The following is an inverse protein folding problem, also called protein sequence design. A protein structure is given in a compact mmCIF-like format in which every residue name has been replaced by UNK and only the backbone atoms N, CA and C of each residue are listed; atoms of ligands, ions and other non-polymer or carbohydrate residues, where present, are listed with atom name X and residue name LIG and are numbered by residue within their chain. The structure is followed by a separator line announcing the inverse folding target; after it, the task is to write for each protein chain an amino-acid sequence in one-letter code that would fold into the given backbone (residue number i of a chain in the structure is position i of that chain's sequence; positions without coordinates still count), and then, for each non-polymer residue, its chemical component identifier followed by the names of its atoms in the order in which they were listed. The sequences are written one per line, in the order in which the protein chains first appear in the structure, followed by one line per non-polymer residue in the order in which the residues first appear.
data_IF_184255308819
#
_entry.id   IF_184255308819
#
_cell.length_a   1.000
_cell.length_b   1.000
_cell.length_c   1.000
_cell.angle_alpha   90.00
_cell.angle_beta   90.00
_cell.angle_gamma   90.00
#
_symmetry.space_group_name_H-M   'P 1'
#
loop_
_entity.id
_entity.type
_entity.pdbx_description
1 polymer ?
#
# COMPACT_ATOMS: atom_id res chain seq x y z
N UNK A 1 -17.82 -29.02 -3.26
CA UNK A 1 -17.37 -27.91 -2.53
C UNK A 1 -17.73 -26.43 -3.12
N UNK A 2 -18.60 -25.84 -2.48
CA UNK A 2 -19.01 -24.57 -3.02
C UNK A 2 -18.27 -23.31 -2.65
N UNK A 3 -17.73 -22.42 -3.89
CA UNK A 3 -17.15 -21.45 -3.52
C UNK A 3 -18.06 -19.98 -4.43
N UNK A 4 -18.37 -19.39 -3.59
CA UNK A 4 -19.48 -18.21 -3.89
C UNK A 4 -19.05 -17.36 -4.38
N UNK A 5 -17.42 -17.00 -4.55
CA UNK A 5 -16.96 -15.63 -5.25
C UNK A 5 -17.17 -15.59 -6.93
N UNK A 6 -17.56 -16.82 -7.61
CA UNK A 6 -17.90 -16.98 -8.66
C UNK A 6 -18.56 -16.29 -9.87
N UNK A 7 -19.85 -15.71 -9.07
CA UNK A 7 -20.48 -15.13 -9.60
C UNK A 7 -20.18 -13.52 -9.33
N UNK A 8 -19.11 -12.69 -8.52
CA UNK A 8 -18.61 -11.79 -8.32
C UNK A 8 -18.21 -11.01 -9.52
N UNK A 9 -18.02 -9.42 -9.04
CA UNK A 9 -17.73 -8.31 -9.75
C UNK A 9 -16.27 -8.09 -9.78
N UNK A 10 -15.48 -8.08 -8.54
CA UNK A 10 -14.31 -7.68 -7.89
C UNK A 10 -13.28 -8.79 -8.45
N UNK A 11 -12.28 -8.08 -8.94
CA UNK A 11 -10.96 -8.39 -9.75
C UNK A 11 -10.21 -9.27 -8.32
N UNK A 12 -10.03 -9.26 -7.25
CA UNK A 12 -9.80 -9.59 -6.13
C UNK A 12 -10.55 -11.08 -5.61
N UNK A 13 -11.70 -10.66 -5.25
CA UNK A 13 -12.77 -11.70 -5.21
C UNK A 13 -12.83 -12.67 -6.82
N UNK A 14 -12.40 -12.66 -7.35
CA UNK A 14 -12.25 -13.94 -8.62
C UNK A 14 -11.29 -14.16 -8.58
N UNK A 15 -10.00 -13.63 -8.21
CA UNK A 15 -8.66 -14.67 -7.86
C UNK A 15 -8.80 -15.58 -6.63
N UNK A 16 -9.68 -15.55 -5.74
CA UNK A 16 -9.93 -16.25 -5.16
C UNK A 16 -11.44 -17.21 -5.38
N UNK A 17 -11.94 -17.66 -6.56
CA UNK A 17 -12.69 -18.30 -7.02
C UNK A 17 -13.05 -19.94 -7.13
N UNK A 18 -11.58 -20.06 -7.48
CA UNK A 18 -11.33 -21.42 -7.80
C UNK A 18 -10.55 -21.99 -6.38
N UNK A 19 -10.10 -21.23 -5.46
CA UNK A 19 -9.45 -21.73 -4.15
C UNK A 19 -10.46 -22.57 -3.90
N UNK A 20 -9.55 -24.07 -3.32
CA UNK A 20 -10.53 -25.13 -2.48
C UNK A 20 -11.11 -24.62 -1.05
N UNK A 21 -11.27 -23.57 -0.76
CA UNK A 21 -12.10 -23.17 0.40
C UNK A 21 -13.29 -22.06 0.16
N UNK A 22 -14.36 -22.66 0.78
CA UNK A 22 -15.71 -22.30 0.18
C UNK A 22 -15.83 -21.06 0.89
N UNK A 23 -15.19 -20.00 -0.17
CA UNK A 23 -15.63 -18.79 0.20
C UNK A 23 -17.00 -17.91 0.04
N UNK A 24 -17.06 -16.89 1.09
CA UNK A 24 -18.08 -16.33 0.98
C UNK A 24 -17.88 -14.58 0.44
N UNK A 25 -18.75 -14.17 -0.47
CA UNK A 25 -18.28 -12.58 -0.13
C UNK A 25 -19.08 -12.13 1.12
N UNK A 26 -18.97 -10.62 1.55
CA UNK A 26 -20.09 -10.52 2.77
C UNK A 26 -21.03 -10.44 2.43
N UNK A 27 -21.88 -11.11 3.19
CA UNK A 27 -22.93 -11.31 3.01
C UNK A 27 -24.01 -11.75 3.89
N UNK A 28 -25.43 -11.54 3.87
CA UNK A 28 -26.34 -11.96 5.37
C UNK A 28 -26.48 -13.63 5.26
N UNK A 29 -26.32 -14.26 3.93
CA UNK A 29 -26.33 -15.81 3.95
C UNK A 29 -24.88 -16.05 4.63
N UNK A 30 -23.77 -16.00 4.86
CA UNK A 30 -22.80 -16.44 5.07
C UNK A 30 -23.05 -16.24 6.81
N UNK A 31 -23.14 -15.11 7.42
CA UNK A 31 -23.73 -14.95 8.28
C UNK A 31 -24.88 -15.81 9.45
N UNK A 32 -25.62 -16.32 8.38
CA UNK A 32 -26.76 -16.89 8.98
C UNK A 32 -26.19 -18.32 9.18
N UNK A 33 -25.68 -18.68 7.81
CA UNK A 33 -24.94 -19.71 7.90
C UNK A 33 -23.84 -20.44 9.19
N UNK A 34 -23.11 -19.27 9.56
CA UNK A 34 -22.06 -19.05 11.03
C UNK A 34 -23.13 -19.53 12.09
N UNK A 35 -24.46 -18.94 12.54
CA UNK A 35 -25.19 -18.91 13.35
C UNK A 35 -25.82 -20.39 12.96
N UNK A 36 -25.87 -20.71 12.28
CA UNK A 36 -27.07 -21.79 12.28
C UNK A 36 -25.97 -23.21 12.74
N UNK A 37 -24.62 -23.00 12.21
CA UNK A 37 -23.78 -24.36 12.11
C UNK A 37 -22.89 -24.20 13.68
N UNK A 38 -22.99 -22.71 14.28
CA UNK A 38 -22.12 -22.57 15.36
C UNK A 38 -21.07 -22.41 15.08
N UNK A 39 -20.69 -21.68 13.93
CA UNK A 39 -19.32 -21.76 13.57
C UNK A 39 -18.60 -20.31 13.83
N UNK A 40 -17.67 -20.34 14.03
CA UNK A 40 -16.85 -18.57 13.95
C UNK A 40 -16.93 -18.29 12.61
N UNK A 41 -16.32 -17.08 12.23
CA UNK A 41 -16.21 -16.35 10.87
C UNK A 41 -14.77 -16.63 10.40
N UNK A 42 -13.97 -16.72 9.54
CA UNK A 42 -12.91 -16.20 9.88
C UNK A 42 -13.12 -15.29 8.21
N UNK A 43 -13.01 -14.28 8.54
CA UNK A 43 -12.46 -12.94 7.30
C UNK A 43 -11.47 -12.25 7.16
N UNK A 44 -10.94 -12.29 6.10
CA UNK A 44 -10.07 -12.11 5.11
C UNK A 44 -10.12 -10.87 4.25
N UNK A 45 -9.63 -9.88 4.21
CA UNK A 45 -9.53 -8.59 3.57
C UNK A 45 -8.16 -8.14 3.18
N UNK A 46 -8.57 -7.91 1.59
CA UNK A 46 -7.53 -7.41 0.41
C UNK A 46 -8.12 -6.68 -0.25
N UNK A 47 -7.07 -6.58 -1.32
CA UNK A 47 -7.36 -6.40 -2.77
C UNK A 47 -6.49 -6.93 -3.85
N UNK A 48 -7.02 -6.16 -5.21
CA UNK A 48 -6.33 -7.43 -6.63
C UNK A 48 -4.66 -7.52 -6.27
N UNK A 49 -4.25 -5.90 -6.29
CA UNK A 49 -2.66 -5.91 -6.42
C UNK A 49 -1.74 -6.20 -4.88
N UNK A 50 -2.77 -6.44 -4.13
CA UNK A 50 -2.04 -6.72 -2.84
C UNK A 50 -1.03 -7.72 -2.79
N UNK A 51 0.29 -7.82 -3.39
CA UNK A 51 1.74 -8.57 -2.98
C UNK A 51 1.26 -9.65 -1.76
N UNK A 52 1.42 -9.50 -0.11
CA UNK A 52 0.90 -10.30 0.66
C UNK A 52 -0.24 -11.24 0.69
N UNK A 53 -0.95 -10.66 0.23
CA UNK A 53 -2.70 -11.70 -0.48
C UNK A 53 -2.67 -12.23 -1.65
N UNK A 54 -1.49 -12.26 -2.23
CA UNK A 54 -1.19 -13.32 -3.59
C UNK A 54 -0.63 -14.27 -2.72
N UNK A 55 0.51 -13.80 -1.61
CA UNK A 55 1.85 -15.13 -1.11
C UNK A 55 0.90 -15.57 -0.28
N UNK A 56 -0.13 -15.00 0.46
CA UNK A 56 -1.03 -15.64 1.33
C UNK A 56 -2.13 -16.77 0.27
N UNK A 57 -2.60 -16.35 -0.73
CA UNK A 57 -3.49 -17.31 -1.34
C UNK A 57 -2.75 -18.42 -1.74
N UNK A 58 -1.59 -18.50 -2.50
CA UNK A 58 -0.51 -19.41 -2.85
C UNK A 58 -0.11 -20.39 -1.85
N UNK A 59 0.11 -19.97 -0.63
CA UNK A 59 1.00 -20.42 0.72
C UNK A 59 0.12 -21.13 1.26
N UNK A 60 -1.36 -20.97 1.43
CA UNK A 60 -2.52 -21.13 2.38
C UNK A 60 -3.56 -21.38 1.56
N UNK A 61 -4.36 -20.91 0.28
CA UNK A 61 -6.01 -20.83 0.78
C UNK A 61 -5.80 -21.61 -0.29
N UNK A 62 -5.16 -21.56 -1.50
CA UNK A 62 -4.78 -22.89 -2.53
C UNK A 62 -4.09 -24.04 -1.87
N UNK A 63 -4.01 -24.42 -0.63
CA UNK A 63 -3.76 -25.71 0.09
C UNK A 63 -4.89 -26.59 0.92
N UNK A 64 -5.45 -27.68 0.13
CA UNK A 64 -6.10 -28.02 0.94
C UNK A 64 -6.84 -28.71 2.00
N UNK A 65 -4.98 -28.95 2.80
CA UNK A 65 -4.96 -28.93 4.20
C UNK A 65 -5.78 -27.66 5.08
N UNK A 66 -5.49 -26.45 4.88
CA UNK A 66 -5.90 -25.49 4.69
C UNK A 66 -7.18 -25.34 4.79
N UNK A 67 -7.87 -25.31 3.56
CA UNK A 67 -9.31 -25.41 2.98
C UNK A 67 -9.67 -26.25 3.79
N UNK A 68 -9.56 -27.55 3.85
CA UNK A 68 -10.34 -28.39 4.73
C UNK A 68 -10.68 -28.07 6.14
N UNK A 69 -9.68 -27.46 6.82
CA UNK A 69 -9.64 -26.99 8.40
C UNK A 69 -10.46 -25.72 8.36
N UNK A 70 -10.36 -24.71 7.18
CA UNK A 70 -11.27 -23.53 6.91
C UNK A 70 -13.21 -24.11 7.14
N UNK A 71 -13.38 -25.18 5.52
CA UNK A 71 -14.51 -25.65 5.63
C UNK A 71 -15.15 -26.13 6.49
N UNK A 72 -14.16 -26.90 7.24
CA UNK A 72 -14.76 -27.77 8.41
C UNK A 72 -15.30 -27.14 9.90
N UNK A 73 -14.19 -25.95 10.25
CA UNK A 73 -14.99 -25.51 11.42
C UNK A 73 -14.83 -24.33 11.41
N UNK A 74 -15.02 -23.18 10.08
CA UNK A 74 -14.90 -21.95 10.22
C UNK A 74 -16.61 -21.63 8.63
N UNK A 75 -16.78 -20.24 8.76
CA UNK A 75 -17.42 -19.48 7.65
C UNK A 75 -16.49 -18.73 7.38
N UNK A 76 -16.01 -18.67 6.00
CA UNK A 76 -14.81 -17.98 5.27
C UNK A 76 -15.66 -16.95 4.55
N UNK A 77 -15.51 -16.02 4.44
CA UNK A 77 -15.71 -14.86 4.30
C UNK A 77 -14.26 -13.78 3.58
N UNK A 78 -14.58 -13.66 2.00
CA UNK A 78 -13.25 -12.65 1.58
C UNK A 78 -14.37 -11.31 1.27
N UNK A 79 -13.65 -10.44 1.49
CA UNK A 79 -13.91 -8.61 1.19
C UNK A 79 -12.51 -7.97 0.67
N UNK A 80 -12.64 -7.59 -0.50
CA UNK A 80 -12.37 -6.69 -1.81
C UNK A 80 -12.53 -4.93 -0.91
N UNK A 81 -11.39 -4.35 -0.13
CA UNK A 81 -11.72 -3.37 0.35
C UNK A 81 -11.48 -1.94 -0.51
N UNK A 82 -11.37 -2.24 -1.40
CA UNK A 82 -11.29 -1.18 -2.80
C UNK A 82 -12.95 -0.95 -3.25
N UNK A 83 -14.26 -1.95 -3.25
CA UNK A 83 -15.22 -2.10 -3.19
C UNK A 83 -16.73 -2.41 -1.65
N UNK A 84 -15.68 -2.34 -0.53
CA UNK A 84 -15.90 -2.24 0.94
C UNK A 84 -15.36 -1.58 1.83
N UNK A 85 -14.68 -0.47 1.52
CA UNK A 85 -13.91 0.56 2.42
C UNK A 85 -14.76 0.76 3.67
N UNK A 86 -15.70 0.58 4.25
CA UNK A 86 -16.51 0.87 5.00
C UNK A 86 -15.98 -0.56 6.01
N UNK A 87 -16.45 -1.58 5.83
CA UNK A 87 -15.94 -3.18 6.15
C UNK A 87 -14.03 -3.00 6.52
N UNK A 88 -13.72 -3.00 5.80
CA UNK A 88 -12.02 -2.18 5.69
C UNK A 88 -11.95 -1.53 6.81
N UNK A 89 -12.09 -0.41 6.74
CA UNK A 89 -11.76 0.95 7.55
C UNK A 89 -12.11 0.33 9.16
N UNK A 90 -13.90 -0.61 9.43
CA UNK A 90 -13.92 -0.77 10.74
C UNK A 90 -12.85 -1.93 11.11
N UNK A 91 -12.75 -3.17 10.59
CA UNK A 91 -11.91 -4.11 10.69
C UNK A 91 -10.32 -3.84 10.94
N UNK A 92 -9.92 -2.91 10.19
CA UNK A 92 -8.58 -2.09 9.99
C UNK A 92 -8.15 -1.71 11.24
N UNK A 93 -9.34 -0.61 11.81
CA UNK A 93 -8.92 -0.30 13.64
C UNK A 93 -9.22 -1.16 14.46
N UNK A 94 -9.79 -2.65 14.01
CA UNK A 94 -9.36 -3.66 14.61
C UNK A 94 -8.00 -4.23 15.02
N UNK A 95 -7.61 -4.50 13.62
CA UNK A 95 -6.28 -5.03 13.82
C UNK A 95 -5.46 -4.38 14.58
N UNK A 96 -5.59 -2.86 14.14
CA UNK A 96 -4.74 -1.94 14.82
C UNK A 96 -5.02 -2.39 16.41
N UNK A 97 -5.89 -2.07 16.88
CA UNK A 97 -6.01 -2.41 18.48
C UNK A 97 -5.51 -3.56 18.85
N UNK A 98 -5.64 -4.82 18.33
CA UNK A 98 -4.66 -5.78 18.63
C UNK A 98 -3.57 -6.11 18.18
N UNK A 99 -2.77 -5.68 17.26
CA UNK A 99 -1.31 -5.76 16.66
C UNK A 99 -0.39 -4.79 17.22
N UNK A 100 -0.95 -2.96 16.89
CA UNK A 100 -0.38 -1.99 17.36
C UNK A 100 0.25 -1.46 16.19
N UNK A 101 -0.24 -2.24 14.52
CA UNK A 101 0.21 -1.62 13.68
C UNK A 101 -1.50 -2.14 12.51
N UNK A 102 -1.85 -2.17 11.41
CA UNK A 102 -2.47 -2.66 10.16
C UNK A 102 -1.83 -2.93 8.96
N UNK A 103 -2.47 -3.65 8.41
CA UNK A 103 -1.76 -3.76 6.74
C UNK A 103 -2.72 -4.86 6.10
N UNK A 104 -2.44 -4.99 5.05
CA UNK A 104 -3.43 -6.18 4.46
C UNK A 104 -2.19 -7.29 3.94
N UNK A 105 -2.66 -8.58 3.39
CA UNK A 105 -3.89 -8.64 4.22
C UNK A 105 -4.72 -8.53 5.54
N UNK A 106 -5.86 -8.06 5.52
CA UNK A 106 -5.95 -7.88 7.49
C UNK A 106 -6.89 -9.62 7.12
N UNK A 107 -6.20 -10.49 8.21
CA UNK A 107 -7.14 -11.20 8.67
C UNK A 107 -7.84 -11.32 10.07
N UNK A 108 -9.10 -11.52 10.53
CA UNK A 108 -9.97 -11.28 11.89
C UNK A 108 -11.15 -12.94 11.71
N UNK A 109 -10.74 -12.71 13.02
CA UNK A 109 -11.66 -14.06 13.77
C UNK A 109 -12.75 -13.33 14.18
N UNK A 110 -14.05 -13.45 13.60
CA UNK A 110 -15.28 -13.03 14.31
C UNK A 110 -16.45 -13.82 14.64
N UNK A 111 -16.95 -13.62 15.77
CA UNK A 111 -18.81 -14.41 16.14
C UNK A 111 -19.19 -14.08 15.07
N UNK A 112 -20.49 -14.87 14.98
CA UNK A 112 -21.43 -15.05 14.31
C UNK A 112 -22.06 -13.69 13.56
N UNK A 113 -22.14 -12.61 14.88
CA UNK A 113 -22.99 -11.45 15.41
C UNK A 113 -21.74 -10.53 14.31
N UNK A 114 -20.79 -10.57 14.23
CA UNK A 114 -19.88 -10.08 13.37
C UNK A 114 -18.93 -9.04 14.51
N UNK A 115 -18.74 -9.61 15.86
CA UNK A 115 -18.09 -9.13 16.99
C UNK A 115 -16.56 -9.85 16.67
N UNK A 116 -15.64 -8.70 16.59
CA UNK A 116 -14.49 -9.10 16.77
C UNK A 116 -13.56 -9.86 17.66
N UNK A 117 -12.81 -10.94 18.23
CA UNK A 117 -12.04 -11.63 18.98
C UNK A 117 -10.72 -12.21 18.74
N UNK A 118 -10.33 -11.96 17.39
CA UNK A 118 -8.97 -11.97 16.94
C UNK A 118 -8.29 -11.41 15.79
N UNK A 119 -7.17 -10.90 15.70
CA UNK A 119 -6.77 -9.95 14.31
C UNK A 119 -5.39 -9.80 13.99
N UNK A 120 -5.03 -10.21 12.84
CA UNK A 120 -3.97 -9.68 12.60
C UNK A 120 -3.71 -9.78 10.93
N UNK A 121 -2.82 -9.16 10.72
CA UNK A 121 -2.17 -9.24 8.90
C UNK A 121 -1.94 -10.51 8.31
N UNK A 122 -0.68 -10.70 7.67
CA UNK A 122 -0.39 -11.73 6.97
C UNK A 122 -0.16 -13.09 8.15
N UNK A 123 -0.55 -13.82 8.08
CA UNK A 123 -0.44 -15.42 8.83
C UNK A 123 0.91 -16.49 7.87
N UNK A 124 1.98 -16.60 7.88
CA UNK A 124 2.39 -17.91 6.93
C UNK A 124 1.72 -19.40 7.13
N UNK A 125 1.86 -20.07 5.82
CA UNK A 125 1.16 -21.32 6.35
C UNK A 125 2.33 -22.30 7.63
N UNK A 126 3.17 -21.91 7.35
CA UNK A 126 3.87 -22.49 8.66
C UNK A 126 4.40 -21.76 9.62
N UNK A 127 4.80 -21.94 10.78
CA UNK A 127 5.73 -20.84 12.17
C UNK A 127 6.88 -20.20 10.63
N UNK A 128 7.38 -19.26 10.92
CA UNK A 128 8.18 -18.45 10.35
C UNK A 128 8.42 -17.42 11.04
N UNK A 129 9.73 -16.71 11.08
CA UNK A 129 9.93 -15.72 11.49
C UNK A 129 9.63 -15.18 12.81
N UNK A 130 9.34 -16.27 13.54
CA UNK A 130 8.60 -15.94 15.12
C UNK A 130 7.28 -15.59 14.97
N UNK A 131 6.32 -15.64 13.84
CA UNK A 131 5.31 -15.83 13.58
C UNK A 131 4.89 -17.11 13.61
N UNK A 132 3.17 -17.11 14.41
CA UNK A 132 2.39 -18.50 14.02
C UNK A 132 2.03 -18.73 12.72
N UNK A 133 1.85 -20.05 12.63
CA UNK A 133 1.17 -20.11 10.95
C UNK A 133 0.25 -20.69 11.10
N UNK A 134 -0.55 -20.07 10.19
CA UNK A 134 -2.31 -20.14 10.09
C UNK A 134 -2.92 -21.62 10.11
N UNK A 135 -2.10 -22.36 10.11
CA UNK A 135 -2.97 -23.78 10.08
C UNK A 135 -2.98 -24.34 11.55
N UNK A 136 -1.88 -23.54 12.55
CA UNK A 136 -1.65 -23.97 13.90
C UNK A 136 -2.69 -22.44 14.61
N UNK A 137 -2.86 -21.76 13.92
CA UNK A 137 -3.32 -20.57 14.52
C UNK A 137 -5.10 -21.11 14.12
N UNK A 138 -5.63 -21.61 12.85
CA UNK A 138 -7.07 -21.63 13.14
C UNK A 138 -7.42 -22.98 13.54
N UNK A 139 -6.73 -23.92 14.46
CA UNK A 139 -6.75 -25.58 14.95
C UNK A 139 -7.30 -24.73 16.61
N UNK A 140 -6.08 -23.59 17.01
CA UNK A 140 -6.13 -23.07 18.20
C UNK A 140 -7.54 -22.55 18.41
N UNK A 141 -8.07 -21.54 17.42
CA UNK A 141 -9.74 -21.21 17.53
C UNK A 141 -10.15 -22.04 17.75
N UNK A 142 -9.90 -23.19 16.90
CA UNK A 142 -11.64 -23.71 16.68
C UNK A 142 -11.52 -24.55 18.06
N UNK A 143 -9.92 -25.16 18.61
CA UNK A 143 -10.06 -25.58 19.88
C UNK A 143 -10.93 -24.60 21.00
N UNK A 144 -10.72 -23.22 21.02
CA UNK A 144 -11.38 -22.76 21.76
C UNK A 144 -12.68 -21.93 21.68
N UNK A 145 -12.62 -21.88 20.55
CA UNK A 145 -14.58 -21.94 20.13
C UNK A 145 -15.36 -23.20 21.11
N UNK A 146 -14.60 -24.16 20.77
CA UNK A 146 -15.15 -25.52 21.11
C UNK A 146 -15.13 -25.52 22.92
N UNK A 147 -13.96 -25.28 23.69
CA UNK A 147 -13.43 -25.49 24.85
C UNK A 147 -14.13 -24.61 25.80
N UNK A 148 -13.83 -23.14 25.14
CA UNK A 148 -14.02 -22.17 26.08
C UNK A 148 -13.76 -20.84 25.40
N UNK A 149 -15.61 -20.79 24.59
CA UNK A 149 -15.96 -19.71 24.09
C UNK A 149 -15.95 -18.28 25.19
N UNK A 150 -16.39 -18.41 26.07
CA UNK A 150 -16.64 -17.53 26.98
C UNK A 150 -15.86 -16.28 26.98
N UNK A 151 -14.66 -16.98 27.39
CA UNK A 151 -13.39 -16.03 27.01
C UNK A 151 -12.94 -15.35 25.69
N UNK A 152 -13.43 -16.24 25.09
CA UNK A 152 -13.49 -15.55 23.36
C UNK A 152 -14.87 -14.33 22.98
N UNK A 153 -16.02 -14.83 23.46
CA UNK A 153 -17.10 -13.75 23.66
C UNK A 153 -16.40 -12.24 24.88
N UNK A 154 -16.05 -12.67 25.48
CA UNK A 154 -15.71 -11.40 26.36
C UNK A 154 -14.42 -11.02 25.51
N UNK A 155 -13.26 -11.35 25.34
CA UNK A 155 -12.53 -10.58 24.42
C UNK A 155 -12.86 -9.84 23.34
N UNK A 156 -14.00 -10.20 22.58
CA UNK A 156 -15.18 -9.73 21.40
C UNK A 156 -16.10 -8.77 22.35
N UNK A 157 -16.30 -8.66 23.28
CA UNK A 157 -17.04 -7.42 23.88
C UNK A 157 -16.32 -6.77 23.94
N UNK A 158 -14.90 -6.88 24.88
CA UNK A 158 -14.11 -5.72 25.67
C UNK A 158 -13.75 -5.15 23.95
N UNK A 159 -12.81 -5.42 22.82
CA UNK A 159 -12.74 -4.55 21.58
C UNK A 159 -13.59 -3.55 21.53
N UNK A 160 -15.19 -3.91 21.29
CA UNK A 160 -16.45 -3.29 20.76
C UNK A 160 -16.03 -2.28 21.64
N UNK A 161 -16.03 -2.24 23.00
CA UNK A 161 -16.00 -0.74 24.17
C UNK A 161 -14.99 -0.33 24.10
N UNK A 162 -13.59 -0.91 23.55
CA UNK A 162 -12.69 -0.04 23.11
C UNK A 162 -12.86 0.64 22.02
N UNK A 163 -12.89 0.45 21.19
CA UNK A 163 -13.28 1.44 19.74
C UNK A 163 -14.65 1.93 19.56
N UNK A 164 -15.84 2.01 20.31
CA UNK A 164 -16.91 2.36 20.97
C UNK A 164 -16.27 3.86 21.40
N UNK A 165 -15.52 3.69 22.77
CA UNK A 165 -14.37 4.99 23.74
C UNK A 165 -14.09 5.84 22.57
N UNK A 166 -12.93 5.58 22.12
CA UNK A 166 -12.02 5.96 21.18
C UNK A 166 -13.07 6.81 19.62
N UNK A 167 -14.18 5.91 19.75
CA UNK A 167 -15.09 7.14 18.36
C UNK A 167 -15.76 7.90 19.28
N UNK A 168 -15.96 8.06 20.54
CA UNK A 168 -16.71 9.08 21.41
C UNK A 168 -15.98 10.13 21.90
N UNK A 169 -14.56 9.53 21.95
CA UNK A 169 -13.73 10.89 21.96
C UNK A 169 -13.35 11.49 21.11
N UNK A 170 -13.40 10.88 19.69
CA UNK A 170 -13.43 11.59 18.37
C UNK A 170 -14.57 12.95 18.18
N UNK A 171 -15.71 12.22 18.52
CA UNK A 171 -17.21 13.37 18.71
C UNK A 171 -16.61 14.87 19.68
N UNK A 172 -16.20 16.07 19.12
CA UNK A 172 -15.93 17.26 19.85
C UNK A 172 -16.92 17.30 20.34
N UNK A 173 -17.24 17.99 21.59
CA UNK A 173 -18.15 18.34 22.50
C UNK A 173 -18.59 19.56 21.43
N UNK A 174 -20.01 19.46 20.71
CA UNK A 174 -20.76 20.73 20.03
C UNK A 174 -20.85 21.89 20.97
N UNK A 175 -20.32 22.14 22.12
CA UNK A 175 -21.04 23.49 22.89
C UNK A 175 -20.16 24.29 23.46
N UNK A 176 -18.46 24.09 22.37
CA UNK A 176 -17.73 25.69 22.56
C UNK A 176 -17.79 26.18 21.75
N UNK A 177 -18.40 27.74 21.92
CA UNK A 177 -18.78 28.67 21.33
C UNK A 177 -17.71 29.78 21.09
N UNK A 178 -16.42 29.16 20.59
CA UNK A 178 -15.17 29.92 20.39
C UNK A 178 -14.22 28.67 19.57
N UNK A 179 -14.85 28.95 18.30
CA UNK A 179 -13.72 28.11 17.16
C UNK A 179 -13.17 29.18 16.50
N UNK A 180 -12.44 30.00 16.55
CA UNK A 180 -11.71 30.70 15.52
C UNK A 180 -10.11 30.45 16.40
N UNK A 181 -10.13 30.72 17.62
CA UNK A 181 -8.69 30.80 18.32
C UNK A 181 -8.13 29.15 18.17
N UNK A 182 -9.48 28.02 18.47
CA UNK A 182 -8.93 26.73 18.28
C UNK A 182 -8.72 26.44 17.15
N UNK A 183 -8.90 26.82 16.22
CA UNK A 183 -8.11 26.54 14.66
C UNK A 183 -7.58 26.91 14.00
N UNK A 184 -6.81 27.71 14.90
CA UNK A 184 -5.54 28.45 14.92
C UNK A 184 -4.45 27.56 15.47
N UNK A 185 -4.55 27.36 16.97
CA UNK A 185 -3.75 26.63 17.75
C UNK A 185 -3.59 24.95 17.05
N UNK A 186 -5.10 24.13 16.17
CA UNK A 186 -5.08 23.17 15.77
C UNK A 186 -3.90 22.91 14.53
N UNK A 187 -4.28 23.94 13.67
CA UNK A 187 -3.09 24.29 12.69
C UNK A 187 -1.78 24.38 12.99
N UNK A 188 -1.41 25.27 13.91
CA UNK A 188 0.10 25.39 14.49
C UNK A 188 0.57 24.05 15.20
N UNK A 189 -0.68 23.04 16.11
CA UNK A 189 -0.17 22.15 16.54
C UNK A 189 0.71 21.09 15.69
N UNK A 190 -0.78 20.98 14.64
CA UNK A 190 0.00 19.81 13.43
C UNK A 190 1.18 20.22 13.22
N UNK A 191 1.42 21.78 12.44
CA UNK A 191 2.57 21.85 12.12
C UNK A 191 3.88 21.53 12.71
N UNK A 192 3.53 21.84 14.42
CA UNK A 192 4.58 21.20 15.20
C UNK A 192 5.06 19.92 15.40
N UNK A 193 3.62 18.89 15.43
CA UNK A 193 4.12 17.81 15.01
C UNK A 193 4.65 17.30 13.78
N UNK A 194 4.32 17.80 12.83
CA UNK A 194 5.87 17.69 11.27
C UNK A 194 7.21 17.62 11.43
N UNK A 195 7.07 18.99 12.53
CA UNK A 195 8.29 19.52 12.65
C UNK A 195 9.35 18.58 13.36
N UNK A 196 8.42 17.68 14.57
CA UNK A 196 9.19 16.63 15.07
C UNK A 196 9.09 15.47 14.33
N UNK A 197 8.73 15.18 13.77
CA UNK A 197 8.49 13.65 12.91
C UNK A 197 9.40 13.58 11.63
N UNK A 198 9.87 15.13 11.02
CA UNK A 198 10.54 15.18 9.38
C UNK A 198 11.44 14.43 9.35
N UNK A 199 12.04 13.82 8.80
CA UNK A 199 13.82 13.47 8.55
C UNK A 199 14.40 13.88 7.97
N UNK A 200 15.34 14.68 8.98
CA UNK A 200 15.66 16.30 7.91
C UNK A 200 17.12 15.60 7.56
N UNK A 201 17.59 14.41 7.34
CA UNK A 201 18.62 13.57 6.49
C UNK A 201 17.71 13.42 4.92
N UNK A 202 17.15 12.68 5.18
CA UNK A 202 16.62 11.68 3.75
C UNK A 202 15.37 12.32 3.40
N UNK A 203 14.42 13.38 4.38
CA UNK A 203 12.80 14.00 4.13
C UNK A 203 12.15 12.86 4.36
N UNK A 204 10.92 13.24 3.79
CA UNK A 204 9.72 12.60 4.28
C UNK A 204 9.43 12.52 5.62
N UNK A 205 8.75 11.74 6.85
CA UNK A 205 7.94 11.65 8.13
C UNK A 205 7.99 10.21 8.38
N UNK A 206 8.91 10.46 9.62
CA UNK A 206 9.18 9.11 10.58
C UNK A 206 10.22 8.27 10.26
N UNK A 207 10.22 7.17 10.24
CA UNK A 207 10.86 6.10 9.67
C UNK A 207 10.25 5.15 8.70
N UNK A 208 11.29 3.88 7.89
CA UNK A 208 10.72 3.12 7.09
C UNK A 208 9.80 2.21 7.69
N UNK A 209 8.76 1.67 6.99
CA UNK A 209 8.28 2.04 5.87
C UNK A 209 7.94 3.80 5.38
N UNK A 210 8.63 4.23 4.18
CA UNK A 210 8.15 6.18 4.67
C UNK A 210 6.97 6.00 3.18
N UNK A 211 6.17 6.22 3.81
CA UNK A 211 4.88 6.73 2.45
C UNK A 211 5.25 7.75 1.96
N UNK A 212 4.53 8.10 1.09
CA UNK A 212 4.62 9.30 0.21
C UNK A 212 3.74 10.93 1.27
N UNK A 213 2.66 10.14 1.51
CA UNK A 213 1.83 11.27 2.32
C UNK A 213 1.74 12.89 2.00
N UNK A 214 1.10 12.27 0.42
CA UNK A 214 0.96 13.83 -0.32
C UNK A 214 0.03 14.70 0.46
N UNK A 215 -0.90 14.18 1.56
CA UNK A 215 -1.97 15.42 1.99
C UNK A 215 -1.21 15.87 3.20
N UNK A 216 -0.09 15.24 3.80
CA UNK A 216 0.84 16.25 4.77
C UNK A 216 1.79 17.23 3.81
N UNK A 217 2.48 17.16 2.89
CA UNK A 217 2.87 17.94 1.87
C UNK A 217 1.92 19.32 1.56
N UNK A 218 0.50 18.70 1.04
CA UNK A 218 -0.16 19.91 0.74
C UNK A 218 -0.63 21.04 1.79
N UNK A 219 -0.51 19.92 2.72
CA UNK A 219 -0.88 21.14 4.22
C UNK A 219 -0.06 21.73 4.77
N UNK A 220 1.36 21.23 4.54
CA UNK A 220 2.65 22.16 4.81
C UNK A 220 2.86 23.49 3.81
N UNK A 221 1.97 23.22 2.07
CA UNK A 221 2.02 24.05 0.91
C UNK A 221 1.37 25.19 1.89
N UNK A 222 0.09 24.50 2.22
CA UNK A 222 -1.13 25.86 2.27
C UNK A 222 -0.58 26.39 3.83
N UNK A 223 -0.01 25.81 4.79
CA UNK A 223 0.80 26.44 6.15
C UNK A 223 1.83 27.91 5.72
N UNK A 224 2.51 27.27 4.25
CA UNK A 224 3.58 28.25 3.97
C UNK A 224 2.72 29.22 3.41
N UNK A 225 1.97 29.43 2.20
CA UNK A 225 1.30 30.20 1.64
C UNK A 225 0.67 31.15 3.34
N UNK A 226 0.32 31.16 4.14
CA UNK A 226 -0.50 31.52 5.01
C UNK A 226 0.48 32.02 5.94
N UNK A 227 1.21 31.47 6.19
CA UNK A 227 2.43 32.01 7.48
C UNK A 227 3.49 32.19 7.03
N UNK A 228 4.22 32.22 6.07
CA UNK A 228 5.75 32.53 5.45
C UNK A 228 6.74 31.81 6.43
N UNK A 229 6.31 30.72 6.86
CA UNK A 229 7.60 29.77 7.55
C UNK A 229 8.45 28.99 6.52
N UNK A 230 9.51 29.73 6.37
CA UNK A 230 10.34 28.75 5.72
C UNK A 230 10.30 27.12 5.49
N UNK A 231 10.38 27.04 6.84
CA UNK A 231 10.79 25.28 7.41
C UNK A 231 9.74 24.61 7.03
N UNK A 232 8.36 25.09 6.64
CA UNK A 232 7.10 24.60 5.90
C UNK A 232 7.31 23.83 5.01
N UNK A 233 8.07 24.79 3.91
CA UNK A 233 8.37 24.78 2.22
C UNK A 233 9.85 23.52 2.65
N UNK A 234 10.70 23.86 3.37
CA UNK A 234 11.68 23.36 3.05
C UNK A 234 11.73 21.62 3.42
N UNK A 235 10.69 21.39 4.28
CA UNK A 235 10.54 19.96 4.55
C UNK A 235 9.41 19.67 3.26
N UNK A 236 9.03 20.38 2.40
CA UNK A 236 8.19 19.61 1.36
C UNK A 236 9.53 20.02 0.49
N UNK A 237 9.94 20.67 0.07
CA UNK A 237 11.64 20.60 -1.24
C UNK A 237 12.13 19.38 -0.96
N UNK A 238 12.40 19.33 0.33
CA UNK A 238 13.59 18.18 0.97
C UNK A 238 12.85 16.34 0.67
N UNK A 239 11.58 16.35 0.93
CA UNK A 239 10.55 15.39 0.53
C UNK A 239 10.52 15.16 -0.82
N UNK A 240 9.85 16.23 -1.48
CA UNK A 240 9.54 16.09 -3.04
C UNK A 240 11.45 15.34 -3.82
N UNK A 241 12.37 16.30 -3.11
CA UNK A 241 13.48 15.77 -4.18
C UNK A 241 13.97 14.53 -3.92
N UNK A 242 13.79 14.18 -2.65
CA UNK A 242 14.45 12.78 -1.80
C UNK A 242 13.46 11.43 -2.88
N UNK A 243 11.87 12.11 -2.90
CA UNK A 243 11.09 10.68 -3.66
C UNK A 243 11.74 10.96 -4.89
N UNK A 244 11.63 11.97 -5.88
CA UNK A 244 12.15 11.75 -7.11
C UNK A 244 13.03 11.28 -7.62
N UNK A 245 14.47 11.53 -6.29
CA UNK A 245 15.89 11.02 -6.92
C UNK A 245 15.48 9.15 -6.40
N UNK A 246 15.33 9.00 -5.29
CA UNK A 246 15.02 7.60 -5.46
C UNK A 246 14.16 6.98 -6.37
N UNK A 247 14.11 5.36 -6.07
CA UNK A 247 13.69 4.32 -7.06
C UNK A 247 12.36 4.02 -6.41
N UNK A 248 11.57 4.65 -5.50
CA UNK A 248 10.17 4.96 -5.73
C UNK A 248 9.83 5.38 -6.81
N UNK A 249 10.36 6.25 -7.56
CA UNK A 249 9.74 7.25 -8.73
C UNK A 249 10.37 6.63 -9.75
N UNK A 250 9.67 5.86 -10.43
CA UNK A 250 10.01 5.11 -12.03
C UNK A 250 10.74 5.88 -12.65
N UNK A 251 11.90 6.06 -12.92
CA UNK A 251 12.44 6.95 -13.39
C UNK A 251 12.22 7.43 -15.29
N UNK A 252 12.35 5.40 -15.74
CA UNK A 252 11.77 5.08 -16.99
C UNK A 252 10.76 5.45 -17.33
N UNK A 253 9.66 4.55 -17.01
CA UNK A 253 7.94 4.06 -16.65
C UNK A 253 7.11 5.42 -16.43
N UNK A 254 7.75 6.18 -15.75
CA UNK A 254 7.13 7.33 -14.77
C UNK A 254 6.57 6.79 -13.70
N UNK A 255 6.10 7.96 -13.24
CA UNK A 255 5.12 7.36 -11.59
C UNK A 255 5.79 6.93 -10.46
N UNK A 256 5.01 6.75 -9.68
CA UNK A 256 5.41 6.71 -7.76
C UNK A 256 4.74 5.36 -7.23
N UNK A 257 5.73 4.41 -6.85
CA UNK A 257 5.81 3.18 -6.42
C UNK A 257 4.87 3.46 -5.09
N UNK A 258 4.09 2.96 -4.37
CA UNK A 258 3.66 3.16 -2.66
C UNK A 258 3.80 3.43 -1.51
N UNK A 259 4.98 3.06 -1.68
CA UNK A 259 5.67 3.44 -0.02
C UNK A 259 7.49 2.77 -0.54
N UNK A 260 8.26 3.52 0.58
CA UNK A 260 9.49 3.13 0.60
C UNK A 260 9.83 1.93 1.25
N UNK A 261 10.51 0.73 1.63
CA UNK A 261 10.32 0.08 2.50
C UNK A 261 12.08 0.39 3.05
N UNK A 262 12.60 1.43 2.70
CA UNK A 262 13.97 1.92 3.64
C UNK A 262 13.67 3.57 3.78
N UNK A 263 14.70 4.06 4.11
CA UNK A 263 15.11 5.58 5.01
C UNK A 263 14.95 6.66 3.68
N UNK A 264 15.49 5.50 3.03
CA UNK A 264 15.94 6.77 1.72
C UNK A 264 15.11 7.05 0.79
N UNK A 265 14.17 6.40 0.28
CA UNK A 265 13.21 6.01 -0.71
C UNK A 265 13.44 5.55 -2.33
N UNK A 266 14.82 4.41 -1.89
CA UNK A 266 15.66 3.64 -2.61
C UNK A 266 14.78 2.45 -3.03
N UNK A 267 14.51 1.90 -2.21
CA UNK A 267 13.94 0.44 -2.26
C UNK A 267 12.11 0.29 -2.46
N UNK A 268 11.37 0.71 -3.25
CA UNK A 268 10.47 0.76 -2.89
C UNK A 268 9.47 -0.91 -2.97
N UNK A 269 8.66 -0.69 -2.55
CA UNK A 269 7.35 -1.95 -2.82
C UNK A 269 6.69 -1.39 -3.81
N UNK A 270 6.85 -1.94 -5.05
CA UNK A 270 6.64 -2.03 -6.54
C UNK A 270 5.23 -1.70 -6.83
N UNK A 271 4.01 -1.49 -6.10
CA UNK A 271 2.98 -1.25 -6.28
C UNK A 271 2.77 -0.09 -6.68
N UNK A 272 1.71 0.35 -7.44
CA UNK A 272 1.69 1.70 -8.00
C UNK A 272 -0.01 1.77 -7.65
N UNK A 273 -0.37 2.76 -6.92
CA UNK A 273 -1.75 3.24 -6.11
C UNK A 273 -2.07 4.31 -7.39
N UNK A 274 -3.44 4.34 -7.81
CA UNK A 274 -3.89 5.93 -8.78
C UNK A 274 -4.02 6.72 -7.59
N UNK A 275 -4.37 6.50 -6.54
CA UNK A 275 -4.58 8.11 -5.89
C UNK A 275 -3.31 8.16 -4.79
N UNK A 276 -2.66 7.63 -4.77
CA UNK A 276 -1.42 8.07 -4.88
C UNK A 276 -0.34 9.00 -5.91
N UNK A 277 -0.61 8.68 -7.16
CA UNK A 277 -0.19 9.23 -7.93
C UNK A 277 -0.71 10.39 -8.15
N UNK A 278 -2.35 10.31 -8.35
CA UNK A 278 -3.22 11.95 -8.49
C UNK A 278 -2.49 12.91 -7.62
N UNK A 279 -2.72 12.41 -6.17
CA UNK A 279 -2.55 13.35 -4.98
C UNK A 279 -1.04 13.91 -5.21
N UNK A 280 0.19 13.18 -5.39
CA UNK A 280 1.58 13.81 -5.87
C UNK A 280 1.47 14.57 -6.95
N UNK A 281 0.74 14.17 -8.07
CA UNK A 281 0.68 14.95 -9.22
C UNK A 281 0.15 16.59 -9.08
N UNK A 282 -1.12 16.85 -7.87
CA UNK A 282 -1.66 17.95 -7.25
C UNK A 282 -0.25 18.36 -6.28
N UNK A 283 0.44 17.76 -5.75
CA UNK A 283 1.64 18.46 -4.36
C UNK A 283 2.26 18.56 -5.40
N UNK A 284 3.35 18.46 -6.55
CA UNK A 284 4.50 18.86 -7.14
C UNK A 284 3.52 20.30 -7.92
N UNK A 285 2.35 20.08 -8.54
CA UNK A 285 1.81 21.21 -9.04
C UNK A 285 2.13 22.39 -8.18
N UNK A 286 1.41 22.06 -6.85
CA UNK A 286 1.56 23.00 -6.02
C UNK A 286 2.69 23.69 -5.69
N UNK A 287 3.82 22.46 -5.56
CA UNK A 287 5.24 23.15 -5.20
C UNK A 287 5.60 24.12 -6.52
N UNK A 288 5.35 23.57 -7.52
CA UNK A 288 5.96 24.02 -8.90
C UNK A 288 5.15 25.79 -8.71
N UNK A 289 4.15 25.87 -8.31
CA UNK A 289 2.97 27.20 -8.40
C UNK A 289 3.87 28.21 -7.63
N UNK A 290 4.07 27.49 -6.30
CA UNK A 290 4.95 28.75 -5.02
C UNK A 290 6.32 28.90 -5.37
N UNK A 291 6.77 27.72 -6.11
CA UNK A 291 8.25 27.93 -6.07
C UNK A 291 8.97 28.30 -7.41
N UNK A 292 7.92 28.07 -8.57
CA UNK A 292 8.71 28.20 -10.06
C UNK A 292 9.71 27.73 -10.40
N UNK A 293 10.06 26.60 -9.47
CA UNK A 293 10.91 25.50 -10.06
C UNK A 293 11.12 24.23 -10.70
N UNK A 294 11.47 24.31 -12.32
CA UNK A 294 10.57 23.43 -12.94
C UNK A 294 10.80 22.16 -12.50
N UNK A 295 11.86 21.64 -11.93
CA UNK A 295 11.80 20.35 -11.82
C UNK A 295 10.13 19.55 -11.15
N UNK A 296 9.47 20.21 -9.79
CA UNK A 296 8.27 20.02 -10.03
C UNK A 296 7.67 19.64 -11.55
N UNK A 297 7.27 20.87 -12.29
CA UNK A 297 6.74 20.76 -13.42
C UNK A 297 7.08 19.06 -13.99
N UNK A 298 8.44 19.02 -14.25
CA UNK A 298 8.88 17.88 -14.65
C UNK A 298 8.22 16.48 -14.37
N UNK A 299 8.36 16.43 -12.61
CA UNK A 299 8.13 15.01 -12.70
C UNK A 299 6.41 15.28 -12.47
N UNK A 300 5.49 16.35 -12.17
CA UNK A 300 4.20 16.21 -12.07
C UNK A 300 3.65 15.50 -13.68
N UNK A 301 4.27 16.23 -14.13
CA UNK A 301 4.08 15.46 -15.82
C UNK A 301 4.43 14.32 -16.25
N UNK A 302 5.33 13.80 -16.22
CA UNK A 302 6.32 12.77 -15.66
C UNK A 302 5.43 11.29 -15.55
N UNK A 303 5.17 11.80 -14.27
CA UNK A 303 3.52 11.40 -13.50
C UNK A 303 1.95 11.39 -13.85
N UNK A 304 1.79 12.38 -14.63
CA UNK A 304 0.60 12.25 -15.22
C UNK A 304 0.51 11.59 -16.45
N UNK A 305 1.80 11.77 -17.49
CA UNK A 305 1.73 10.99 -18.60
C UNK A 305 1.92 9.49 -18.21
N UNK A 306 2.40 9.14 -17.07
CA UNK A 306 2.35 7.93 -16.78
C UNK A 306 0.56 7.20 -16.23
N UNK A 307 -0.02 7.97 -15.76
CA UNK A 307 -1.30 7.73 -15.53
C UNK A 307 -2.12 7.69 -16.69
N UNK A 308 -2.15 8.67 -17.47
CA UNK A 308 -2.61 8.82 -19.07
C UNK A 308 -2.50 7.54 -19.66
N UNK A 309 -1.22 6.95 -19.70
CA UNK A 309 -0.47 5.84 -20.68
C UNK A 309 -0.75 4.38 -20.30
N UNK A 310 -0.70 4.21 -18.47
CA UNK A 310 -1.16 2.77 -17.96
C UNK A 310 -1.98 2.67 -16.98
N UNK A 311 -2.53 3.85 -16.87
CA UNK A 311 -3.41 3.29 -15.90
C UNK A 311 -5.04 3.83 -15.96
N UNK A 312 -5.03 4.25 -17.52
CA UNK A 312 -6.27 4.66 -18.30
C UNK A 312 -6.54 3.12 -19.00
N UNK A 313 -7.66 2.69 -18.82
CA UNK A 313 -8.74 1.68 -19.74
C UNK A 313 -9.07 2.55 -21.06
N UNK A 314 -9.03 1.58 -22.47
CA UNK A 314 -9.88 1.72 -23.60
C UNK A 314 -11.25 2.57 -23.59
N UNK A 315 -12.08 2.24 -22.87
CA UNK A 315 -12.80 2.81 -22.29
C UNK A 315 -13.36 3.98 -21.60
N UNK A 316 -11.75 4.76 -21.25
CA UNK A 316 -11.71 6.13 -20.68
C UNK A 316 -12.03 6.30 -19.35
N UNK A 317 -12.48 4.87 -18.20
CA UNK A 317 -11.69 4.87 -16.70
C UNK A 317 -10.35 4.80 -16.74
N UNK A 318 -10.19 5.04 -15.23
CA UNK A 318 -8.80 4.20 -15.02
C UNK A 318 -8.67 3.37 -14.02
N UNK A 319 -7.84 2.39 -14.08
CA UNK A 319 -7.30 1.34 -13.13
C UNK A 319 -6.49 1.85 -11.89
N UNK A 320 -7.69 0.95 -10.05
CA UNK A 320 -7.34 1.74 -9.02
C UNK A 320 -5.74 1.44 -9.08
N UNK A 321 -4.92 0.68 -9.15
CA UNK A 321 -3.57 0.08 -8.92
C UNK A 321 -3.05 -0.14 -10.73
N UNK A 322 -1.75 -0.29 -10.36
CA UNK A 322 -0.91 -1.49 -11.01
C UNK A 322 0.31 -2.45 -9.97
N UNK A 323 0.27 -3.86 -10.47
CA UNK A 323 0.67 -4.80 -9.21
C UNK A 323 1.75 -4.53 -9.17
N UNK A 324 2.73 -4.92 -8.00
CA UNK A 324 3.61 -4.99 -7.73
C UNK A 324 4.77 -6.04 -8.39
N UNK A 325 3.71 -7.06 -9.08
CA UNK A 325 4.43 -8.66 -8.38
C UNK A 325 4.32 -9.16 -11.06
N UNK A 326 5.67 -9.41 -11.30
CA UNK A 326 5.55 -9.53 -12.76
C UNK A 326 6.23 -11.04 -12.87
N UNK A 327 5.49 -11.76 -13.49
CA UNK A 327 5.64 -13.57 -13.62
C UNK A 327 5.71 -13.90 -12.26
N UNK A 328 4.70 -13.44 -11.05
CA UNK A 328 4.76 -14.01 -9.87
C UNK A 328 6.41 -13.55 -9.26
N UNK A 329 6.85 -12.60 -9.33
CA UNK A 329 7.74 -12.16 -8.53
C UNK A 329 7.76 -10.62 -8.72
N UNK A 330 7.96 -10.41 -6.78
CA UNK A 330 7.95 -8.34 -7.18
C UNK A 330 9.10 -7.43 -7.62
N UNK A 331 8.25 -6.85 -7.78
CA UNK A 331 9.41 -5.61 -8.78
C UNK A 331 9.74 -6.13 -9.89
N UNK A 332 10.20 -7.69 -10.70
CA UNK A 332 10.80 -8.21 -11.56
C UNK A 332 10.91 -6.71 -12.97
N UNK A 333 10.01 -6.32 -12.84
CA UNK A 333 9.85 -5.32 -14.43
C UNK A 333 10.96 -3.76 -13.58
N UNK A 334 11.13 -3.75 -12.48
CA UNK A 334 11.55 -2.57 -12.39
C UNK A 334 13.33 -3.09 -12.26
N UNK A 335 13.47 -3.78 -12.64
CA UNK A 335 15.07 -4.65 -11.63
C UNK A 335 15.56 -4.46 -12.93
N UNK A 336 17.07 -4.25 -12.94
CA UNK A 336 18.00 -3.91 -14.38
C UNK A 336 19.30 -4.56 -13.55
N UNK A 337 19.78 -5.45 -14.81
CA UNK A 337 21.18 -5.43 -15.27
C UNK A 337 21.98 -5.26 -16.19
N UNK A 338 23.28 -4.36 -15.60
CA UNK A 338 23.94 -3.34 -16.40
C UNK A 338 24.37 -3.66 -17.79
N UNK A 339 24.48 -5.23 -18.05
CA UNK A 339 24.53 -6.19 -19.30
C UNK A 339 23.30 -5.71 -20.13
N UNK A 340 22.98 -5.97 -19.40
CA UNK A 340 21.23 -5.95 -20.32
C UNK A 340 20.75 -4.89 -20.90
N UNK A 341 21.03 -3.67 -20.21
CA UNK A 341 20.65 -2.24 -20.93
C UNK A 341 21.90 -2.13 -21.72
N UNK A 342 22.97 -2.43 -21.77
CA UNK A 342 24.25 -2.22 -23.02
C UNK A 342 23.85 -3.31 -24.01
N UNK A 343 23.27 -4.22 -23.52
CA UNK A 343 22.76 -5.02 -24.85
C UNK A 343 21.52 -4.62 -25.75
N UNK A 344 20.57 -3.74 -25.03
CA UNK A 344 19.51 -3.30 -25.58
C UNK A 344 19.90 -1.87 -26.11
N UNK A 345 20.79 -0.96 -25.71
CA UNK A 345 21.24 0.28 -25.80
C UNK A 345 21.98 0.53 -26.52
N UNK A 346 22.93 -0.31 -26.96
CA UNK A 346 24.65 -0.33 -27.33
C UNK A 346 25.52 -0.03 -25.88
N UNK A 347 26.59 -0.44 -26.59
CA UNK A 347 27.82 0.22 -25.17
C UNK A 347 27.90 1.31 -24.91
N UNK A 348 27.87 2.71 -25.73
CA UNK A 348 28.19 3.76 -25.61
C UNK A 348 26.71 4.22 -24.36
N UNK A 349 25.49 4.39 -25.07
CA UNK A 349 24.36 4.69 -24.21
C UNK A 349 24.24 3.88 -23.12
N UNK A 350 24.44 2.53 -23.02
CA UNK A 350 24.10 1.86 -22.20
C UNK A 350 24.95 2.39 -20.63
N UNK A 351 26.35 2.55 -21.01
CA UNK A 351 27.29 2.77 -20.14
C UNK A 351 26.87 3.92 -19.40
N UNK A 352 26.36 4.97 -20.27
CA UNK A 352 25.68 6.52 -19.98
C UNK A 352 24.36 6.21 -19.13
N UNK A 353 23.84 5.52 -19.37
CA UNK A 353 23.07 5.12 -18.64
C UNK A 353 23.05 4.40 -17.27
N UNK A 354 23.32 3.14 -17.25
CA UNK A 354 23.84 2.93 -16.41
C UNK A 354 24.97 3.52 -14.91
N UNK A 355 25.69 4.49 -15.51
CA UNK A 355 26.16 5.83 -14.96
C UNK A 355 25.40 6.82 -14.11
N UNK A 356 24.76 7.08 -15.31
CA UNK A 356 23.49 7.55 -15.07
C UNK A 356 22.39 7.33 -13.54
N UNK A 357 21.54 6.55 -13.91
CA UNK A 357 20.99 5.22 -12.64
C UNK A 357 21.53 4.73 -11.44
N UNK A 358 22.88 5.04 -11.46
CA UNK A 358 23.73 4.27 -10.26
C UNK A 358 23.34 2.32 -10.40
N UNK A 359 23.38 2.53 -11.72
CA UNK A 359 23.09 1.08 -12.50
C UNK A 359 24.74 0.15 -12.22
N UNK A 360 24.91 -0.39 -11.30
CA UNK A 360 26.40 -1.59 -11.14
C UNK A 360 26.28 -2.93 -11.21
N UNK A 361 27.32 -3.47 -11.38
CA UNK A 361 27.56 -5.09 -10.96
C UNK A 361 26.69 -5.66 -10.17
N UNK A 362 27.67 -4.77 -8.86
CA UNK A 362 27.29 -5.45 -7.60
C UNK A 362 25.69 -5.44 -7.06
N UNK A 363 24.55 -4.15 -8.25
CA UNK A 363 23.61 -3.91 -7.54
C UNK A 363 23.16 -3.41 -6.27
N UNK A 364 22.17 -3.03 -6.43
CA UNK A 364 21.36 -1.92 -5.06
C UNK A 364 20.14 -3.06 -4.17
N UNK A 365 19.47 -3.83 -4.87
CA UNK A 365 18.71 -4.82 -4.81
C UNK A 365 18.86 -5.81 -5.41
N UNK A 366 18.43 -6.99 -4.28
CA UNK A 366 18.81 -8.46 -4.62
C UNK A 366 19.50 -9.02 -5.94
N UNK A 367 21.11 -7.92 -6.07
CA UNK A 367 22.17 -8.25 -7.08
C UNK A 367 21.60 -7.62 -8.36
N UNK A 368 20.19 -7.19 -8.09
CA UNK A 368 20.15 -6.41 -9.76
C UNK A 368 20.38 -4.57 -9.14
N UNK A 369 19.65 -4.32 -10.25
CA UNK A 369 19.37 -2.35 -9.78
C UNK A 369 18.00 -2.17 -10.09
N UNK A 370 17.98 -1.22 -8.53
CA UNK A 370 16.74 -0.54 -8.76
C UNK A 370 17.01 1.24 -9.51
N UNK A 371 16.86 1.68 -10.79
CA UNK A 371 17.50 2.71 -11.36
C UNK A 371 17.09 4.36 -10.07
N UNK A 372 18.42 5.22 -10.21
CA UNK A 372 17.98 6.21 -9.21
C UNK A 372 18.98 7.08 -9.26
N UNK A 373 18.82 8.16 -8.18
CA UNK A 373 19.80 9.40 -8.69
C UNK A 373 20.76 9.73 -7.46
N UNK A 374 20.40 9.36 -6.34
CA UNK A 374 20.63 9.66 -4.76
C UNK A 374 22.39 10.13 -4.67
N UNK A 375 22.98 9.33 -5.87
CA UNK A 375 24.16 9.87 -5.77
C UNK A 375 24.70 10.93 -6.82
N UNK A 376 23.90 11.00 -7.51
CA UNK A 376 23.65 12.42 -7.93
C UNK A 376 24.10 14.00 -7.15
N UNK A 377 24.89 14.52 -7.20
CA UNK A 377 25.50 15.66 -6.17
C UNK A 377 25.12 17.13 -6.94
N UNK A 378 24.43 16.68 -7.94
CA UNK A 378 24.57 18.01 -8.83
C UNK A 378 22.85 18.66 -9.38
N UNK A 379 22.44 19.43 -8.62
CA UNK A 379 21.08 20.00 -9.12
C UNK A 379 20.90 20.76 -10.53
N UNK A 380 22.10 20.93 -11.64
CA UNK A 380 22.02 21.08 -12.39
C UNK A 380 22.42 19.96 -13.83
N UNK A 381 22.69 18.53 -13.21
CA UNK A 381 22.61 17.67 -13.91
C UNK A 381 21.18 16.72 -13.73
N UNK A 382 20.25 17.22 -12.86
CA UNK A 382 19.16 16.79 -13.11
C UNK A 382 18.24 17.90 -14.12
N UNK A 383 19.02 19.26 -14.36
CA UNK A 383 18.17 19.77 -15.60
C UNK A 383 18.84 19.24 -16.85
N UNK A 384 19.53 18.35 -16.68
CA UNK A 384 19.82 17.82 -18.20
C UNK A 384 19.35 16.50 -18.48
N UNK A 385 18.29 16.28 -18.97
CA UNK A 385 17.56 14.66 -19.24
C UNK A 385 18.24 14.03 -19.87
N UNK A 386 18.78 12.66 -19.87
CA UNK A 386 19.26 11.74 -20.96
C UNK A 386 18.41 11.79 -21.38
N UNK A 387 18.63 11.32 -22.97
CA UNK A 387 17.84 11.57 -24.23
C UNK A 387 17.10 10.22 -24.26
N UNK A 388 15.64 10.72 -24.52
CA UNK A 388 14.68 9.64 -24.03
C UNK A 388 14.76 8.67 -24.78
N UNK A 389 15.23 8.77 -25.90
CA UNK A 389 15.07 7.51 -27.07
C UNK A 389 15.88 6.07 -26.30
N UNK A 390 16.31 6.28 -25.47
CA UNK A 390 16.39 4.88 -23.98
C UNK A 390 14.86 4.39 -23.40
N UNK A 391 14.09 5.20 -23.81
CA UNK A 391 12.50 4.46 -23.25
C UNK A 391 11.94 3.43 -24.09
N UNK A 392 12.21 4.09 -25.59
CA UNK A 392 11.55 3.85 -26.71
C UNK A 392 11.54 2.01 -26.78
N UNK A 393 12.96 1.64 -26.31
CA UNK A 393 13.11 0.23 -26.43
C UNK A 393 13.05 -0.82 -25.39
N UNK A 394 12.11 -0.19 -24.25
CA UNK A 394 11.47 -1.18 -23.39
C UNK A 394 10.08 -1.27 -23.43
N UNK A 395 9.40 -0.17 -24.33
CA UNK A 395 7.94 -0.59 -24.21
C UNK A 395 7.32 -0.80 -25.51
N UNK A 396 8.58 -2.16 -26.45
CA UNK A 396 7.91 -3.41 -27.26
C UNK A 396 7.72 -4.43 -26.52
N UNK A 397 8.65 -4.63 -25.65
CA UNK A 397 8.71 -5.97 -25.21
C UNK A 397 8.05 -6.47 -23.91
N UNK A 398 7.55 -5.43 -23.49
CA UNK A 398 6.68 -5.82 -22.23
C UNK A 398 5.63 -5.80 -21.66
N UNK A 399 4.72 -4.83 -22.98
CA UNK A 399 2.99 -4.06 -22.30
C UNK A 399 2.59 -5.07 -22.40
N UNK A 400 2.39 -6.21 -22.53
CA UNK A 400 1.51 -7.66 -22.82
C UNK A 400 1.41 -7.80 -21.56
N UNK A 401 1.60 -7.62 -20.05
CA UNK A 401 1.58 -8.54 -19.09
C UNK A 401 0.99 -7.81 -17.85
N UNK A 402 1.36 -6.53 -18.41
CA UNK A 402 0.97 -5.50 -16.94
C UNK A 402 -0.58 -4.99 -16.05
N UNK A 403 -1.74 -5.80 -16.98
CA UNK A 403 -2.48 -5.18 -16.72
C UNK A 403 -3.40 -6.14 -15.80
N UNK A 404 -3.10 -6.18 -14.43
CA UNK A 404 -4.55 -6.38 -13.56
C UNK A 404 -5.63 -5.84 -13.98
N UNK A 405 -6.91 -6.63 -14.84
CA UNK A 405 -8.05 -6.10 -14.83
C UNK A 405 -9.13 -5.97 -14.11
#
# INVERSE_FOLDING_TARGET
MQNFLKNETSPYLLQHAENPVNWYPWCKEAFERAKKEDKPVFLSIGYSTCHWCHVMAHESFEDEKIAEILNEYFVSIKVDKEERPDIDSIYMSVCQAFTGSGGWPTTIFLTPDQKPFFAGTYFPKKAKYGQIGLQKLLLAIHEKWKNDRKTLLESAEDVISHLSRESKNMTVDKESEMIEDTDIQLIETAFDHYCRLFDRKNGGFGRAPKFPTPHNLLFLLRYYERSSKQEALDMVEKTLIQMYRGGIFDHIGGGFSRYSTDDYFLVPHFEKMLYNNALLIMTYCKAYQLTGKSIYYVVAKKTADYVLREMTSKEGGFYCAQDADSEGVEGKYYLFDPKEIIQICGEAEGRRFNQYFDITDKGNFERKNIPNLLKQNNQERLKKEPDYNLLKCRSEEHTSELQSR
#
